data_IF_918099389194
#
_entry.id   IF_918099389194
#
_cell.length_a   1.000
_cell.length_b   1.000
_cell.length_c   1.000
_cell.angle_alpha   90.00
_cell.angle_beta   90.00
_cell.angle_gamma   90.00
#
_symmetry.space_group_name_H-M   'P 1'
#
loop_
_entity.id
_entity.type
_entity.pdbx_description
1 polymer ?
#
# COMPACT_ATOMS: atom_id res chain seq x y z
N UNK A 1 -31.93 12.80 0.75
CA UNK A 1 -31.03 11.30 0.56
C UNK A 1 -31.68 10.82 -0.72
N UNK A 2 -31.03 10.87 -1.75
CA UNK A 2 -31.11 9.45 -2.31
C UNK A 2 -29.61 9.65 -2.95
N UNK A 3 -29.21 8.52 -3.34
CA UNK A 3 -27.98 7.73 -3.76
C UNK A 3 -28.00 7.57 -5.02
N UNK A 4 -27.45 8.05 -6.46
CA UNK A 4 -27.32 7.38 -7.64
C UNK A 4 -25.70 7.47 -7.86
N UNK A 5 -25.43 6.09 -8.07
CA UNK A 5 -24.09 5.90 -8.67
C UNK A 5 -23.79 6.43 -10.09
N UNK A 6 -23.15 7.75 -9.73
CA UNK A 6 -22.56 7.13 -11.52
C UNK A 6 -21.27 5.96 -11.70
N UNK A 7 -21.22 5.50 -12.26
CA UNK A 7 -20.51 4.29 -12.28
C UNK A 7 -19.23 4.64 -12.58
N UNK A 8 -18.06 4.20 -12.07
CA UNK A 8 -16.71 4.00 -11.98
C UNK A 8 -16.39 2.55 -12.53
N UNK A 9 -16.44 1.68 -13.75
CA UNK A 9 -16.05 0.86 -13.87
C UNK A 9 -15.56 1.13 -15.64
N UNK A 10 -14.21 1.04 -15.06
CA UNK A 10 -13.36 1.18 -16.24
C UNK A 10 -12.23 0.52 -16.11
N UNK A 11 -12.10 -0.68 -16.35
CA UNK A 11 -10.76 -1.81 -15.87
C UNK A 11 -11.04 -2.64 -14.80
N UNK A 12 -11.36 -3.78 -14.90
CA UNK A 12 -12.08 -4.79 -14.21
C UNK A 12 -10.54 -5.48 -12.97
N UNK A 13 -9.95 -4.45 -12.14
CA UNK A 13 -9.57 -4.70 -11.18
C UNK A 13 -9.65 -3.49 -10.27
N UNK A 14 -10.51 -3.35 -9.53
CA UNK A 14 -10.40 -2.13 -8.33
C UNK A 14 -9.29 -2.98 -7.45
N UNK A 15 -8.00 -1.81 -8.08
CA UNK A 15 -7.32 -2.33 -6.98
C UNK A 15 -7.34 -2.25 -5.98
N UNK A 16 -6.80 -3.33 -4.58
CA UNK A 16 -7.58 -3.08 -3.19
C UNK A 16 -6.58 -2.06 -2.56
N UNK A 17 -7.38 -1.65 -2.16
CA UNK A 17 -7.18 -0.11 -0.60
C UNK A 17 -6.49 -0.84 0.76
N UNK A 18 -5.36 -0.27 0.44
CA UNK A 18 -4.32 0.18 1.71
C UNK A 18 -5.07 -0.16 3.11
N UNK A 19 -5.38 -0.75 4.03
CA UNK A 19 -6.36 -0.17 5.37
C UNK A 19 -4.85 0.35 6.19
N UNK A 20 -3.77 -0.38 5.67
CA UNK A 20 -2.50 -0.06 7.06
C UNK A 20 -1.22 -0.51 6.52
N UNK A 21 -0.58 0.08 6.68
CA UNK A 21 1.22 -0.67 6.33
C UNK A 21 1.72 0.16 7.49
N UNK A 22 3.36 -1.45 7.55
CA UNK A 22 3.93 -1.08 8.97
C UNK A 22 5.43 -1.76 8.19
N UNK A 23 6.35 -0.97 9.13
CA UNK A 23 7.18 -1.24 8.98
C UNK A 23 8.00 -2.83 9.87
N UNK A 24 8.46 -3.50 9.46
CA UNK A 24 9.01 -4.98 9.93
C UNK A 24 10.14 -5.16 9.24
N UNK A 25 11.28 -5.72 10.27
CA UNK A 25 12.70 -5.95 9.89
C UNK A 25 12.79 -6.47 8.31
N UNK A 26 11.75 -7.30 7.68
CA UNK A 26 11.71 -7.85 6.78
C UNK A 26 11.40 -7.45 5.44
N UNK A 27 10.81 -5.99 5.90
CA UNK A 27 9.94 -5.17 4.69
C UNK A 27 8.75 -4.47 5.30
N UNK A 28 7.91 -4.03 4.33
CA UNK A 28 6.69 -3.27 4.95
C UNK A 28 5.45 -4.56 4.72
N UNK A 29 5.08 -4.65 5.95
CA UNK A 29 3.72 -5.62 6.12
C UNK A 29 2.69 -4.80 5.77
N UNK A 30 1.94 -4.90 4.77
CA UNK A 30 0.59 -4.32 3.49
C UNK A 30 -0.84 -5.20 4.34
N UNK A 31 -1.54 -4.70 4.65
CA UNK A 31 -2.79 -4.50 5.02
C UNK A 31 -3.78 -4.20 4.08
N UNK A 32 -4.49 -4.94 3.70
CA UNK A 32 -5.77 -4.50 2.72
C UNK A 32 -6.80 -4.30 3.14
N UNK A 33 -7.94 -3.58 2.88
CA UNK A 33 -9.63 -3.38 3.08
C UNK A 33 -10.06 -4.50 2.82
N UNK A 34 -11.31 -4.39 4.14
CA UNK A 34 -11.97 -5.67 3.78
C UNK A 34 -12.71 -5.77 2.55
N UNK A 35 -12.88 -4.66 1.83
CA UNK A 35 -13.59 -4.58 0.99
C UNK A 35 -12.82 -4.62 -0.80
N UNK A 36 -11.29 -4.62 -0.50
CA UNK A 36 -10.26 -5.83 -1.56
C UNK A 36 -10.92 -7.28 -1.60
N UNK A 37 -11.21 -7.70 -2.51
CA UNK A 37 -12.12 -9.27 -2.79
C UNK A 37 -11.01 -10.32 -2.00
N UNK A 38 -10.37 -10.16 -1.41
CA UNK A 38 -9.30 -11.07 -0.37
C UNK A 38 -9.37 -10.52 0.59
N UNK A 39 -10.46 -10.81 1.78
CA UNK A 39 -10.93 -11.18 2.95
C UNK A 39 -9.53 -11.68 3.65
N UNK A 40 -8.42 -11.30 4.25
CA UNK A 40 -7.34 -11.20 5.05
C UNK A 40 -6.39 -11.34 3.86
N UNK A 41 -6.31 -10.18 2.81
CA UNK A 41 -4.73 -9.74 2.12
C UNK A 41 -3.81 -9.36 3.06
N UNK A 42 -3.16 -9.80 3.83
CA UNK A 42 -2.07 -9.22 4.02
C UNK A 42 -1.27 -9.74 3.24
N UNK A 43 0.26 -8.79 3.34
CA UNK A 43 1.34 -8.81 2.14
C UNK A 43 2.29 -8.13 2.51
N UNK A 44 3.62 -9.50 2.98
CA UNK A 44 4.77 -8.76 3.19
C UNK A 44 5.59 -8.25 1.95
N UNK A 45 6.01 -7.45 1.80
CA UNK A 45 6.57 -6.51 0.35
C UNK A 45 8.27 -6.26 0.80
N UNK A 46 9.20 -6.63 0.43
CA UNK A 46 10.60 -6.23 0.64
C UNK A 46 10.62 -4.60 0.34
N UNK A 47 11.44 -3.68 1.19
CA UNK A 47 11.63 -2.50 0.69
C UNK A 47 11.97 -1.57 -0.43
N UNK A 48 13.09 -2.56 -0.69
CA UNK A 48 13.38 -2.43 -2.47
C UNK A 48 12.19 -2.28 -3.40
N UNK A 49 11.44 -3.28 -3.12
CA UNK A 49 10.15 -3.40 -4.05
C UNK A 49 9.17 -2.38 -3.86
N UNK A 50 9.01 -1.73 -2.51
CA UNK A 50 8.32 -0.70 -1.80
C UNK A 50 8.41 0.44 -2.42
N UNK A 51 9.32 0.89 -2.79
CA UNK A 51 10.51 2.19 -2.76
C UNK A 51 9.92 2.19 -4.68
N UNK A 52 10.03 0.47 -5.01
CA UNK A 52 10.03 0.45 -6.97
C UNK A 52 8.66 0.77 -7.26
N UNK A 53 7.47 0.50 -5.97
CA UNK A 53 6.01 0.73 -6.45
C UNK A 53 5.84 2.19 -6.37
N UNK A 54 6.40 2.82 -5.16
CA UNK A 54 6.24 4.31 -5.20
C UNK A 54 6.89 5.22 -5.99
N UNK A 55 8.08 5.16 -6.78
CA UNK A 55 8.43 5.57 -7.74
C UNK A 55 7.80 5.34 -9.04
N UNK A 56 7.07 4.16 -9.36
CA UNK A 56 6.35 4.13 -10.81
C UNK A 56 5.05 4.68 -10.53
N UNK A 57 4.63 5.52 -9.67
CA UNK A 57 3.09 5.88 -9.30
C UNK A 57 2.30 4.49 -8.87
N UNK A 58 2.07 3.54 -8.19
CA UNK A 58 1.33 2.05 -8.02
C UNK A 58 0.39 2.75 -7.40
N UNK A 59 0.29 3.37 -6.50
CA UNK A 59 -0.93 4.32 -5.69
C UNK A 59 -1.21 5.74 -6.31
N UNK A 60 -1.12 6.08 -7.38
CA UNK A 60 -1.42 7.02 -7.93
C UNK A 60 -3.51 7.32 -7.87
N UNK A 61 -3.79 6.07 -7.80
CA UNK A 61 -5.55 5.93 -7.90
C UNK A 61 -5.66 6.20 -6.68
N UNK A 62 -4.82 5.92 -5.71
CA UNK A 62 -5.55 6.26 -3.89
C UNK A 62 -4.45 6.75 -3.24
N UNK A 63 -4.19 8.00 -3.37
CA UNK A 63 -2.98 8.92 -2.89
C UNK A 63 -3.24 8.73 -0.84
N UNK A 64 -3.85 7.44 -0.27
CA UNK A 64 -3.68 7.44 0.93
C UNK A 64 -3.19 6.17 1.23
N UNK A 65 -3.27 5.26 0.31
CA UNK A 65 -2.73 3.68 0.42
C UNK A 65 -0.86 4.23 0.18
N UNK A 66 -0.76 5.16 -1.12
CA UNK A 66 1.01 5.64 -1.42
C UNK A 66 1.56 6.11 -0.06
N UNK A 67 0.94 7.20 0.91
CA UNK A 67 1.07 7.69 2.08
C UNK A 67 0.98 6.71 2.66
N UNK A 68 0.14 5.81 3.26
CA UNK A 68 0.52 4.95 4.28
C UNK A 68 2.15 4.18 3.72
N UNK A 69 1.85 3.32 2.70
CA UNK A 69 3.56 2.95 2.20
C UNK A 69 4.52 3.96 2.78
N UNK A 70 4.69 5.02 2.61
CA UNK A 70 5.53 6.14 2.17
C UNK A 70 5.86 6.68 3.97
N UNK A 71 5.09 6.87 4.42
CA UNK A 71 5.16 6.52 6.37
C UNK A 71 5.56 5.39 7.23
N UNK A 72 5.44 4.01 6.76
CA UNK A 72 5.78 2.82 7.08
C UNK A 72 7.01 2.73 6.02
N UNK A 73 7.68 2.96 5.40
CA UNK A 73 8.68 2.79 4.99
C UNK A 73 10.13 4.24 5.62
N UNK A 74 9.14 5.09 6.14
CA UNK A 74 10.01 6.05 6.80
C UNK A 74 10.54 5.22 8.36
N UNK A 75 9.56 5.15 9.21
CA UNK A 75 9.20 4.40 10.34
C UNK A 75 10.44 2.85 10.13
N UNK A 76 10.75 2.43 9.09
CA UNK A 76 11.66 1.42 8.70
C UNK A 76 13.19 2.07 8.74
N UNK A 77 13.09 3.15 8.20
CA UNK A 77 14.81 3.76 8.46
C UNK A 77 14.89 4.22 9.59
N UNK A 78 13.87 5.07 10.54
CA UNK A 78 14.12 5.38 11.92
C UNK A 78 14.22 3.91 13.02
N UNK A 79 14.03 2.85 12.17
CA UNK A 79 13.77 1.74 12.84
C UNK A 79 15.37 1.30 12.99
N UNK A 80 16.36 1.54 11.69
CA UNK A 80 16.94 0.37 11.10
C UNK A 80 16.91 -0.49 10.19
N UNK A 81 15.29 -1.35 9.83
CA UNK A 81 15.50 -2.48 9.39
C UNK A 81 15.76 -2.02 7.62
N UNK A 82 15.99 -0.65 7.35
CA UNK A 82 16.33 -0.65 6.41
C UNK A 82 18.39 -1.02 6.11
N UNK A 83 18.38 -2.19 5.14
CA UNK A 83 20.15 -2.34 4.73
C UNK A 83 20.43 -1.46 3.71
N UNK A 84 20.14 -0.47 3.79
CA UNK A 84 21.08 0.69 2.72
C UNK A 84 21.96 0.71 3.11
N UNK A 85 23.02 0.07 3.33
CA UNK A 85 24.47 -0.27 2.82
C UNK A 85 24.62 1.39 1.41
N UNK A 86 25.24 1.98 1.38
CA UNK A 86 25.70 2.47 0.13
C UNK A 86 26.53 1.65 -0.62
#
# INVERSE_FOLDING_TARGET
MNILNSGFTASGITQPEISKAEATPEGIRIVYSANAVCANSEKLVAYKKAVTWLDKGRYDYDPLSGYRIAAAFLVGVDSGYLPFSD
#
